data_IF_267451819718
#
_entry.id   IF_267451819718
#
_cell.length_a   1.000
_cell.length_b   1.000
_cell.length_c   1.000
_cell.angle_alpha   90.00
_cell.angle_beta   90.00
_cell.angle_gamma   90.00
#
_symmetry.space_group_name_H-M   'P 1'
#
loop_
_entity.id
_entity.type
_entity.pdbx_description
1 polymer ?
#
# COMPACT_ATOMS: atom_id res chain seq x y z
N UNK A 1 -3.67 -24.99 -10.26
CA UNK A 1 -3.15 -24.26 -8.77
C UNK A 1 -3.49 -22.99 -9.58
N UNK A 2 -4.39 -21.96 -8.77
CA UNK A 2 -4.31 -21.08 -9.42
C UNK A 2 -3.73 -19.58 -9.08
N UNK A 3 -3.03 -19.23 -10.16
CA UNK A 3 -2.15 -18.36 -10.42
C UNK A 3 -2.59 -16.85 -10.12
N UNK A 4 -3.80 -16.62 -9.32
CA UNK A 4 -3.91 -15.10 -9.12
C UNK A 4 -3.16 -15.22 -7.25
N UNK A 5 -3.69 -16.70 -6.75
CA UNK A 5 -3.31 -16.68 -4.80
C UNK A 5 -1.78 -16.42 -4.88
N UNK A 6 -0.50 -17.25 -5.76
CA UNK A 6 0.60 -16.88 -6.13
C UNK A 6 0.99 -15.93 -6.40
N UNK A 7 0.59 -14.90 -7.12
CA UNK A 7 0.87 -13.73 -7.35
C UNK A 7 0.66 -12.59 -6.92
N UNK A 8 -0.44 -12.81 -5.97
CA UNK A 8 -1.41 -11.82 -4.47
C UNK A 8 0.17 -12.26 -3.42
N UNK A 9 0.43 -13.20 -3.45
CA UNK A 9 1.67 -13.85 -2.22
C UNK A 9 2.58 -12.86 -2.54
N UNK A 10 3.41 -13.13 -3.72
CA UNK A 10 4.31 -12.48 -4.18
C UNK A 10 4.21 -10.75 -4.05
N UNK A 11 3.25 -10.42 -4.54
CA UNK A 11 2.89 -8.85 -4.11
C UNK A 11 3.31 -8.08 -2.41
N UNK A 12 2.41 -9.06 -1.89
CA UNK A 12 2.20 -9.07 -0.83
C UNK A 12 3.98 -8.89 -0.17
N UNK A 13 4.81 -9.84 -0.33
CA UNK A 13 6.31 -9.88 -0.03
C UNK A 13 6.95 -8.57 -0.47
N UNK A 14 6.67 -8.62 -2.18
CA UNK A 14 7.31 -7.05 -2.27
C UNK A 14 6.88 -5.98 -1.69
N UNK A 15 5.76 -5.90 -1.50
CA UNK A 15 5.23 -4.56 -0.20
C UNK A 15 5.65 -4.89 0.93
N UNK A 16 5.92 -6.01 1.65
CA UNK A 16 6.58 -5.96 2.61
C UNK A 16 8.25 -5.28 3.07
N UNK A 17 9.00 -5.66 1.60
CA UNK A 17 9.98 -5.25 1.53
C UNK A 17 9.99 -3.57 1.05
N UNK A 18 9.31 -3.11 0.73
CA UNK A 18 9.04 -1.69 0.73
C UNK A 18 8.50 -0.70 2.04
N UNK A 19 8.30 -1.95 2.62
CA UNK A 19 7.29 -0.62 3.59
C UNK A 19 8.34 -0.82 5.08
N UNK A 20 9.75 -2.14 4.84
CA UNK A 20 10.92 -2.24 5.73
C UNK A 20 12.06 -1.18 4.95
N UNK A 21 12.30 -0.43 3.60
CA UNK A 21 12.78 -0.15 3.52
C UNK A 21 13.07 1.39 3.45
N UNK A 22 14.17 1.58 4.36
CA UNK A 22 14.16 3.37 5.56
C UNK A 22 14.72 4.24 4.08
N UNK A 23 14.73 3.96 2.85
CA UNK A 23 15.27 4.57 1.78
C UNK A 23 13.89 5.16 1.16
N UNK A 24 12.93 4.22 1.11
CA UNK A 24 11.23 4.48 1.09
C UNK A 24 11.01 6.06 1.51
N UNK A 25 10.24 6.73 0.98
CA UNK A 25 9.46 8.14 1.79
C UNK A 25 8.48 7.16 2.66
N UNK A 26 8.21 7.96 3.84
CA UNK A 26 6.83 7.51 4.78
C UNK A 26 5.94 7.60 3.91
N UNK A 27 5.04 7.78 3.10
CA UNK A 27 4.33 8.35 2.57
C UNK A 27 4.15 6.27 1.57
N UNK A 28 4.61 6.24 0.97
CA UNK A 28 4.77 4.67 0.37
C UNK A 28 5.22 3.81 1.15
N UNK A 29 5.58 3.66 2.45
CA UNK A 29 6.04 2.56 3.03
C UNK A 29 4.70 2.35 3.92
N UNK A 30 3.76 3.67 4.24
CA UNK A 30 2.97 3.79 4.92
C UNK A 30 1.50 2.69 3.67
N UNK A 31 1.38 3.35 2.50
CA UNK A 31 0.51 2.90 1.18
C UNK A 31 1.06 1.10 1.12
N UNK A 32 2.10 0.74 1.21
CA UNK A 32 2.84 -0.39 1.15
C UNK A 32 1.70 -1.74 2.29
N UNK A 33 1.55 -0.85 3.64
CA UNK A 33 1.12 -1.08 4.80
C UNK A 33 -0.36 -1.79 4.32
N UNK A 34 -0.95 -0.57 4.08
CA UNK A 34 -2.30 -0.52 3.40
C UNK A 34 -2.44 -1.74 2.67
N UNK A 35 -1.95 -1.94 1.36
CA UNK A 35 -2.25 -2.84 0.46
C UNK A 35 -1.95 -4.12 0.78
N UNK A 36 -1.28 -4.17 1.87
CA UNK A 36 -1.02 -5.76 2.08
C UNK A 36 -2.02 -5.89 3.26
N UNK A 37 -2.83 -4.60 4.35
CA UNK A 37 -4.19 -4.93 5.01
C UNK A 37 -5.10 -5.43 3.72
N UNK A 38 -5.15 -4.75 2.09
CA UNK A 38 -6.37 -4.92 1.60
C UNK A 38 -6.28 -6.36 1.41
N UNK A 39 -5.16 -6.92 0.77
CA UNK A 39 -4.72 -8.54 0.09
C UNK A 39 -4.85 -9.27 1.10
N UNK A 40 -4.66 -8.57 2.94
CA UNK A 40 -5.54 -9.67 4.12
C UNK A 40 -6.59 -9.41 4.52
N UNK A 41 -7.45 -8.89 3.68
CA UNK A 41 -8.92 -8.40 4.22
C UNK A 41 -9.62 -9.43 4.20
N UNK A 42 -10.44 -10.21 4.72
CA UNK A 42 -10.79 -11.65 4.82
C UNK A 42 -11.92 -11.28 4.94
N UNK A 43 -12.99 -9.85 5.07
CA UNK A 43 -14.33 -9.50 4.18
C UNK A 43 -14.44 -9.70 2.83
N UNK A 44 -13.84 -8.80 2.13
CA UNK A 44 -13.82 -9.21 0.63
C UNK A 44 -13.62 -10.17 -0.02
N UNK A 45 -14.47 -10.72 -0.72
CA UNK A 45 -14.99 -11.92 -1.39
C UNK A 45 -14.33 -11.78 -2.70
N UNK A 46 -13.14 -12.66 -2.85
CA UNK A 46 -12.29 -12.76 -4.70
C UNK A 46 -11.43 -12.14 -4.04
N UNK A 47 -9.95 -12.88 -4.89
CA UNK A 47 -8.08 -12.25 -4.56
C UNK A 47 -8.60 -11.54 -5.30
N UNK A 48 -9.21 -11.39 -6.41
CA UNK A 48 -9.04 -10.31 -7.36
C UNK A 48 -9.64 -8.79 -7.39
N UNK A 49 -10.48 -8.90 -6.33
CA UNK A 49 -11.20 -7.29 -5.57
C UNK A 49 -10.00 -7.51 -4.97
N UNK A 50 -9.36 -7.99 -3.58
CA UNK A 50 -8.58 -7.52 -2.94
C UNK A 50 -7.69 -6.85 -3.78
N UNK A 51 -6.62 -7.66 -4.69
CA UNK A 51 -5.71 -7.07 -5.73
C UNK A 51 -6.14 -6.17 -6.26
N UNK A 52 -7.21 -5.54 -6.56
CA UNK A 52 -7.36 -4.22 -7.63
C UNK A 52 -7.35 -3.38 -6.53
N UNK A 53 -8.05 -3.54 -4.87
CA UNK A 53 -8.15 -2.01 -4.05
C UNK A 53 -6.32 -2.26 -3.74
N UNK A 54 -5.62 -3.16 -4.00
CA UNK A 54 -4.19 -2.70 -3.37
C UNK A 54 -3.84 -2.06 -4.42
N UNK A 55 -4.37 -2.14 -5.89
CA UNK A 55 -3.43 -2.06 -6.83
C UNK A 55 -4.00 -0.65 -6.78
N UNK A 56 -5.35 -0.04 -6.85
CA UNK A 56 -5.74 1.69 -6.44
C UNK A 56 -4.54 2.38 -5.74
N UNK A 57 -4.21 1.70 -4.10
CA UNK A 57 -3.96 2.29 -3.57
C UNK A 57 -2.60 2.72 -3.39
N UNK A 58 -1.66 2.06 -4.50
CA UNK A 58 -0.41 2.01 -4.80
C UNK A 58 -0.26 2.84 -6.25
N UNK A 59 -1.21 2.85 -7.03
CA UNK A 59 -1.12 4.02 -7.99
C UNK A 59 -1.94 5.20 -7.40
N UNK A 60 -2.72 5.70 -6.32
CA UNK A 60 -2.63 6.82 -5.88
C UNK A 60 -1.45 7.39 -5.75
N UNK A 61 -0.89 6.42 -5.05
CA UNK A 61 0.64 7.12 -4.06
C UNK A 61 1.60 7.32 -5.31
N UNK A 62 1.86 6.35 -6.94
CA UNK A 62 2.49 6.54 -7.27
C UNK A 62 1.95 7.79 -8.52
N UNK A 63 0.91 7.92 -8.09
CA UNK A 63 0.71 9.79 -8.67
C UNK A 63 0.34 10.71 -8.24
N UNK A 64 0.78 10.70 -6.53
CA UNK A 64 1.26 11.91 -5.43
C UNK A 64 2.39 12.18 -5.75
N UNK A 65 2.62 13.42 -6.14
CA UNK A 65 4.23 14.41 -6.68
C UNK A 65 4.88 14.93 -5.71
N UNK A 66 4.15 14.54 -4.50
CA UNK A 66 4.00 15.68 -3.09
C UNK A 66 2.28 15.59 -2.76
N UNK A 67 2.14 15.48 -1.76
CA UNK A 67 0.96 16.35 -0.61
C UNK A 67 1.73 16.83 0.10
N UNK A 68 1.99 18.05 0.34
CA UNK A 68 3.01 19.06 1.29
C UNK A 68 1.91 19.35 2.23
N UNK A 69 2.14 19.94 3.52
CA UNK A 69 1.73 20.87 4.47
C UNK A 69 0.63 19.91 5.46
N UNK A 70 1.02 18.89 5.82
CA UNK A 70 0.54 18.62 7.12
C UNK A 70 1.48 18.76 8.25
N UNK A 71 2.79 18.84 7.88
CA UNK A 71 3.64 19.40 9.29
C UNK A 71 3.66 20.79 9.29
N UNK A 72 2.26 21.86 8.72
CA UNK A 72 2.09 23.06 9.57
C UNK A 72 1.01 22.85 10.40
N UNK A 73 0.82 22.04 11.68
CA UNK A 73 0.01 22.54 12.67
C UNK A 73 0.71 22.04 13.88
N UNK A 74 2.06 22.87 14.08
CA UNK A 74 2.46 22.77 15.48
C UNK A 74 3.34 24.44 15.10
N UNK A 75 2.60 25.48 15.43
CA UNK A 75 2.85 26.46 16.11
C UNK A 75 2.04 27.44 15.84
N UNK A 76 1.07 27.68 16.68
CA UNK A 76 0.91 29.13 17.03
C UNK A 76 0.04 28.98 18.75
N UNK A 77 0.70 29.06 19.26
CA UNK A 77 0.54 29.85 21.05
C UNK A 77 -0.60 31.14 20.03
#
# INVERSE_FOLDING_TARGET
MSTAEEKAKQAIQVLTMISEDTTVPRNIRRAASESIAALNDSRVEGMAVRASNAISILDEISQDPNCPLHARTKQSF
#
